data_IF_466821929058
#
_entry.id   IF_466821929058
#
_cell.length_a   1.000
_cell.length_b   1.000
_cell.length_c   1.000
_cell.angle_alpha   90.00
_cell.angle_beta   90.00
_cell.angle_gamma   90.00
#
_symmetry.space_group_name_H-M   'P 1'
#
loop_
_entity.id
_entity.type
_entity.pdbx_description
1 polymer ?
#
# COMPACT_ATOMS: atom_id res chain seq x y z
N UNK A 1 -40.09 -15.79 28.42
CA UNK A 1 -39.15 -15.68 27.46
C UNK A 1 -39.34 -14.19 26.58
N UNK A 2 -37.60 -13.88 27.32
CA UNK A 2 -37.27 -12.54 26.26
C UNK A 2 -36.87 -12.89 25.04
N UNK A 3 -37.18 -12.65 23.86
CA UNK A 3 -36.37 -12.68 22.72
C UNK A 3 -35.19 -11.88 23.25
N UNK A 4 -33.96 -12.82 22.77
CA UNK A 4 -32.58 -12.21 22.52
C UNK A 4 -32.51 -11.52 21.65
N UNK A 5 -32.14 -10.04 21.53
CA UNK A 5 -32.01 -9.18 20.41
C UNK A 5 -30.88 -9.50 20.28
N UNK A 6 -30.66 -10.13 19.21
CA UNK A 6 -29.60 -10.43 18.35
C UNK A 6 -28.58 -9.19 17.49
N UNK A 7 -27.90 -8.79 18.42
CA UNK A 7 -27.35 -7.96 18.01
C UNK A 7 -26.76 -8.05 17.35
N UNK A 8 -25.98 -6.89 16.15
CA UNK A 8 -24.88 -6.95 14.76
C UNK A 8 -23.63 -7.07 15.15
N UNK A 9 -22.98 -8.07 14.73
CA UNK A 9 -21.75 -8.00 14.52
C UNK A 9 -20.96 -7.53 13.49
N UNK A 10 -20.28 -6.72 13.09
CA UNK A 10 -19.37 -6.24 12.17
C UNK A 10 -17.93 -6.95 12.70
N UNK A 11 -17.68 -7.71 11.20
CA UNK A 11 -16.34 -8.86 11.19
C UNK A 11 -15.62 -8.89 9.74
N UNK A 12 -14.37 -9.58 10.24
CA UNK A 12 -13.81 -9.71 8.61
C UNK A 12 -13.52 -8.58 7.83
N UNK A 13 -13.02 -7.54 8.06
CA UNK A 13 -13.04 -5.96 7.24
C UNK A 13 -11.53 -5.46 7.75
N UNK A 14 -10.68 -5.40 6.35
CA UNK A 14 -9.02 -4.75 6.48
C UNK A 14 -9.24 -3.67 6.98
N UNK A 15 -10.72 -2.55 6.72
CA UNK A 15 -10.75 -1.04 7.30
C UNK A 15 -12.11 -1.30 7.74
N UNK A 16 -12.53 -0.68 8.77
CA UNK A 16 -14.08 -0.19 9.26
C UNK A 16 -13.74 1.29 9.08
N UNK A 17 -14.41 1.84 8.41
CA UNK A 17 -14.26 3.20 8.26
C UNK A 17 -15.46 3.97 8.60
N UNK A 18 -15.94 4.55 10.29
CA UNK A 18 -17.01 4.86 10.75
C UNK A 18 -17.15 6.85 10.14
N UNK A 19 -16.08 7.25 9.29
CA UNK A 19 -16.39 8.64 8.64
C UNK A 19 -17.56 9.24 8.29
N UNK A 20 -18.55 10.13 8.81
CA UNK A 20 -19.81 10.03 8.28
C UNK A 20 -20.90 9.04 8.82
N UNK A 21 -20.54 8.21 10.14
CA UNK A 21 -21.96 7.96 10.73
C UNK A 21 -22.28 8.55 12.33
N UNK A 22 -23.04 8.33 12.68
CA UNK A 22 -23.70 8.93 13.83
C UNK A 22 -23.66 7.61 15.38
N UNK A 23 -23.80 8.36 16.17
CA UNK A 23 -24.10 7.23 17.43
C UNK A 23 -24.97 6.55 17.48
N UNK A 24 -26.26 7.00 17.51
CA UNK A 24 -27.41 6.08 17.48
C UNK A 24 -27.21 4.85 15.86
N UNK A 25 -26.54 5.33 15.19
CA UNK A 25 -26.39 4.43 13.82
C UNK A 25 -25.52 3.05 14.35
N UNK A 26 -24.74 3.19 15.84
CA UNK A 26 -23.82 2.24 16.32
C UNK A 26 -24.89 1.47 17.42
N UNK A 27 -26.14 1.77 18.00
CA UNK A 27 -26.45 1.33 19.28
C UNK A 27 -26.63 -0.05 19.14
N UNK A 28 -27.02 -0.66 17.53
CA UNK A 28 -27.24 -1.99 17.28
C UNK A 28 -26.14 -3.05 17.06
N UNK A 29 -24.55 -2.41 17.35
CA UNK A 29 -23.50 -3.34 17.26
C UNK A 29 -23.23 -4.31 18.53
N UNK A 30 -23.36 -5.13 18.65
CA UNK A 30 -22.83 -5.91 19.79
C UNK A 30 -21.23 -6.12 20.12
N UNK A 31 -20.93 -6.29 19.13
CA UNK A 31 -19.41 -7.05 18.53
C UNK A 31 -18.62 -6.28 17.37
N UNK A 32 -17.15 -5.84 17.56
CA UNK A 32 -16.07 -5.89 16.57
C UNK A 32 -15.35 -7.15 16.27
N UNK A 33 -15.28 -7.97 15.48
CA UNK A 33 -14.56 -8.57 15.86
C UNK A 33 -13.65 -8.89 14.46
N UNK A 34 -12.20 -9.09 14.40
CA UNK A 34 -11.48 -9.16 12.83
C UNK A 34 -11.31 -8.26 12.16
N UNK A 35 -10.86 -7.21 12.68
CA UNK A 35 -10.56 -5.71 12.01
C UNK A 35 -9.43 -5.01 11.79
N UNK A 36 -9.30 -4.98 10.82
CA UNK A 36 -7.25 -4.33 10.48
C UNK A 36 -6.93 -2.94 11.34
N UNK A 37 -8.19 -2.02 11.12
CA UNK A 37 -8.00 -0.66 11.61
C UNK A 37 -9.33 0.09 11.55
N UNK A 38 -9.88 0.44 12.48
CA UNK A 38 -11.15 1.26 12.62
C UNK A 38 -10.75 2.73 12.64
N UNK A 39 -11.14 3.45 11.59
CA UNK A 39 -11.47 4.98 11.51
C UNK A 39 -12.69 5.65 12.04
N UNK A 40 -12.12 6.67 13.02
CA UNK A 40 -13.46 6.79 14.04
C UNK A 40 -13.20 8.42 14.17
N UNK A 41 -14.50 9.44 14.33
CA UNK A 41 -14.34 10.90 13.78
C UNK A 41 -14.83 10.87 15.90
N UNK A 42 -13.61 11.85 16.26
CA UNK A 42 -13.65 11.49 17.98
C UNK A 42 -15.30 11.74 18.38
N UNK A 43 -16.01 12.37 17.93
CA UNK A 43 -17.46 12.26 18.51
C UNK A 43 -18.07 10.86 18.49
N UNK A 44 -17.50 9.63 18.08
CA UNK A 44 -17.76 8.47 17.91
C UNK A 44 -16.74 7.73 18.80
N UNK A 45 -16.03 8.12 19.81
CA UNK A 45 -14.41 7.29 20.27
C UNK A 45 -15.48 6.39 21.25
N UNK A 46 -16.12 7.35 22.08
CA UNK A 46 -16.76 6.79 23.29
C UNK A 46 -18.12 5.88 23.31
N UNK A 47 -18.39 5.84 21.86
CA UNK A 47 -19.64 5.16 21.30
C UNK A 47 -19.13 3.97 20.89
N UNK A 48 -17.77 3.48 20.15
CA UNK A 48 -17.29 2.67 19.79
C UNK A 48 -16.90 2.03 20.82
N UNK A 49 -15.65 3.07 21.66
CA UNK A 49 -15.28 1.70 22.97
C UNK A 49 -16.17 1.05 23.75
N UNK A 50 -17.41 1.01 23.91
CA UNK A 50 -18.37 0.74 24.51
C UNK A 50 -18.83 -1.13 23.59
N UNK A 51 -18.30 -0.59 22.31
CA UNK A 51 -19.15 -2.03 21.26
C UNK A 51 -17.61 -3.13 21.68
N UNK A 52 -18.07 -4.28 22.49
CA UNK A 52 -16.92 -5.12 23.11
C UNK A 52 -15.91 -5.44 21.56
N UNK A 53 -14.45 -5.13 21.70
CA UNK A 53 -13.68 -5.67 20.47
C UNK A 53 -12.66 -7.18 20.66
N UNK A 54 -12.57 -7.48 19.44
CA UNK A 54 -11.97 -8.91 19.51
C UNK A 54 -10.74 -8.79 18.44
N UNK A 55 -9.75 -9.04 18.29
CA UNK A 55 -9.08 -9.42 17.05
C UNK A 55 -8.91 -8.04 15.99
N UNK A 56 -8.83 -6.62 17.06
CA UNK A 56 -8.76 -5.63 16.24
C UNK A 56 -7.00 -4.79 16.41
N UNK A 57 -6.92 -4.54 15.12
CA UNK A 57 -5.05 -4.31 14.90
C UNK A 57 -5.34 -3.00 15.59
N UNK A 58 -5.79 -1.94 15.30
CA UNK A 58 -5.82 -0.52 15.52
C UNK A 58 -7.03 0.30 15.36
N UNK A 59 -7.23 1.69 15.63
CA UNK A 59 -8.26 2.29 16.22
C UNK A 59 -7.69 3.53 15.85
N UNK A 60 -7.58 4.48 14.17
CA UNK A 60 -7.43 6.10 14.34
C UNK A 60 -8.32 6.61 14.51
N UNK A 61 -8.36 7.72 15.74
CA UNK A 61 -9.12 8.62 16.15
C UNK A 61 -8.98 9.89 15.28
N UNK A 62 -9.84 10.64 14.38
CA UNK A 62 -9.80 11.47 13.43
C UNK A 62 -10.48 12.78 14.34
N UNK A 63 -10.12 14.31 14.17
CA UNK A 63 -11.04 15.16 14.71
C UNK A 63 -12.28 15.09 13.96
N UNK A 64 -13.39 15.94 14.52
CA UNK A 64 -14.34 15.79 14.25
C UNK A 64 -14.63 17.18 13.26
N UNK A 65 -13.79 18.10 13.36
CA UNK A 65 -13.43 19.49 12.43
C UNK A 65 -11.91 19.42 12.17
N UNK A 66 -12.27 19.77 10.92
CA UNK A 66 -10.70 20.42 10.58
C UNK A 66 -10.76 21.55 10.54
N UNK A 67 -11.31 22.63 10.55
CA UNK A 67 -11.52 24.31 10.70
C UNK A 67 -12.01 24.52 8.83
N UNK A 68 -11.37 24.97 8.32
CA UNK A 68 -12.02 25.32 7.00
C UNK A 68 -11.77 24.25 6.27
N UNK A 69 -10.91 22.85 6.36
CA UNK A 69 -10.69 22.12 5.69
C UNK A 69 -11.59 20.60 5.66
N UNK A 70 -11.07 19.68 4.65
CA UNK A 70 -11.95 18.73 4.84
C UNK A 70 -10.73 17.04 5.13
N UNK A 71 -11.59 15.58 5.56
CA UNK A 71 -10.80 14.76 5.79
C UNK A 71 -10.86 14.37 4.46
N UNK A 72 -9.94 13.67 3.94
CA UNK A 72 -10.02 12.88 2.64
C UNK A 72 -9.48 11.59 3.53
N UNK A 73 -10.47 10.23 2.85
CA UNK A 73 -9.88 9.10 3.29
C UNK A 73 -9.58 8.32 2.15
N UNK A 74 -8.35 7.39 1.71
CA UNK A 74 -8.25 6.65 0.65
C UNK A 74 -8.32 5.54 1.40
N UNK A 75 -9.13 4.09 0.86
CA UNK A 75 -8.99 3.27 1.63
C UNK A 75 -8.48 1.94 0.29
N UNK A 76 -7.63 1.05 0.89
CA UNK A 76 -6.82 0.35 -0.16
C UNK A 76 -5.85 0.34 -0.95
N UNK A 77 -5.73 0.35 -2.30
CA UNK A 77 -4.67 -0.09 -2.75
C UNK A 77 -4.81 1.39 -4.28
N UNK A 78 -4.10 2.70 -3.94
CA UNK A 78 -3.93 3.90 -4.61
C UNK A 78 -2.53 4.13 -5.06
N UNK A 79 -3.03 4.72 -6.15
CA UNK A 79 -1.71 5.29 -6.93
C UNK A 79 -1.92 7.27 -6.88
N UNK A 80 -1.14 8.21 -6.34
CA UNK A 80 -1.05 9.26 -6.01
C UNK A 80 0.35 9.75 -6.92
N UNK A 81 -0.20 10.82 -7.73
CA UNK A 81 1.38 11.46 -8.04
C UNK A 81 1.40 12.94 -7.05
N UNK A 82 3.10 13.46 -6.88
CA UNK A 82 3.16 14.55 -6.63
C UNK A 82 2.19 15.55 -6.32
N UNK A 83 1.99 16.59 -7.50
CA UNK A 83 0.81 17.43 -7.41
C UNK A 83 -0.39 16.92 -6.69
N UNK A 84 -0.54 15.49 -6.97
CA UNK A 84 -2.05 15.40 -5.59
C UNK A 84 -1.82 15.56 -4.08
N UNK A 85 -0.37 15.43 -3.70
CA UNK A 85 0.63 15.69 -2.59
C UNK A 85 0.40 17.18 -2.13
N UNK A 86 0.59 18.06 -3.29
CA UNK A 86 0.56 19.43 -3.17
C UNK A 86 -0.73 20.09 -2.92
N UNK A 87 -2.10 19.29 -3.33
CA UNK A 87 -3.40 19.78 -2.55
C UNK A 87 -3.35 21.35 -3.08
N UNK A 88 -2.91 21.78 -4.59
CA UNK A 88 -3.27 22.75 -4.89
C UNK A 88 -5.11 23.79 -4.59
N UNK A 89 -5.57 22.68 -5.32
CA UNK A 89 -7.20 23.18 -4.82
C UNK A 89 -7.86 22.84 -3.70
N UNK A 90 -6.73 22.86 -2.80
CA UNK A 90 -7.56 22.28 -1.25
C UNK A 90 -7.53 23.30 -0.24
N UNK A 91 -7.74 23.03 1.21
CA UNK A 91 -7.37 24.00 2.20
C UNK A 91 -5.82 23.60 3.25
N UNK A 92 -5.17 24.21 3.25
CA UNK A 92 -3.78 23.89 4.07
C UNK A 92 -4.37 23.17 5.30
N UNK A 93 -5.67 23.19 5.97
CA UNK A 93 -6.36 22.45 7.14
C UNK A 93 -6.86 21.26 6.46
N UNK A 94 -6.61 21.02 5.22
CA UNK A 94 -7.23 19.24 5.03
C UNK A 94 -6.32 18.04 5.00
N UNK A 95 -7.00 16.97 5.92
CA UNK A 95 -5.94 15.82 6.53
C UNK A 95 -6.49 14.85 5.19
N UNK A 96 -5.13 14.44 5.02
CA UNK A 96 -5.12 13.54 4.41
C UNK A 96 -5.09 11.55 5.26
N UNK A 97 -5.88 10.70 5.04
CA UNK A 97 -5.62 9.53 5.72
C UNK A 97 -5.63 8.43 4.19
N UNK A 98 -4.67 7.74 4.62
CA UNK A 98 -4.55 6.59 3.39
C UNK A 98 -4.42 5.15 4.03
N UNK A 99 -5.33 4.46 4.35
CA UNK A 99 -5.33 3.23 4.95
C UNK A 99 -5.35 2.25 3.56
N UNK A 100 -4.30 1.43 3.80
CA UNK A 100 -3.72 0.22 2.93
C UNK A 100 -2.20 0.62 2.14
N UNK A 101 -2.14 0.79 0.57
CA UNK A 101 -0.98 0.93 -0.23
C UNK A 101 -1.14 2.22 -1.04
N UNK A 102 -0.56 3.09 -0.69
CA UNK A 102 -0.21 3.95 -1.93
C UNK A 102 1.19 4.06 -2.08
N UNK A 103 1.28 3.92 -3.84
CA UNK A 103 2.15 4.37 -4.56
C UNK A 103 2.02 6.28 -5.35
N UNK A 104 3.42 6.75 -4.72
CA UNK A 104 3.18 8.50 -5.42
C UNK A 104 4.11 8.10 -6.89
N UNK A 105 3.69 8.85 -7.47
CA UNK A 105 4.04 8.53 -9.15
C UNK A 105 5.23 9.32 -9.28
N UNK A 106 4.73 10.57 -8.87
CA UNK A 106 6.18 11.89 -9.14
C UNK A 106 6.67 12.22 -8.13
N UNK A 107 7.78 12.84 -8.35
CA UNK A 107 8.45 13.86 -7.29
C UNK A 107 7.55 14.92 -6.83
N UNK A 108 7.61 14.83 -5.44
CA UNK A 108 6.72 15.03 -4.30
C UNK A 108 7.79 16.57 -4.23
N UNK A 109 7.14 18.06 -4.66
CA UNK A 109 8.23 19.00 -3.99
C UNK A 109 7.51 19.72 -2.79
N UNK A 110 6.13 19.61 -2.45
CA UNK A 110 5.66 19.88 -1.31
C UNK A 110 4.33 18.87 -0.85
N UNK A 111 3.59 19.01 0.41
CA UNK A 111 2.90 18.28 0.66
C UNK A 111 1.92 19.24 1.23
N UNK A 112 0.41 19.65 0.72
CA UNK A 112 -0.21 20.36 1.34
C UNK A 112 -1.41 20.11 2.23
N UNK A 113 -1.38 19.13 2.95
CA UNK A 113 -2.44 18.47 3.77
C UNK A 113 -1.34 18.90 5.21
N UNK A 114 -2.55 19.37 5.79
CA UNK A 114 -2.32 19.73 7.64
C UNK A 114 -1.21 18.61 8.19
N UNK A 115 -2.05 17.62 7.56
CA UNK A 115 -1.56 15.99 8.27
C UNK A 115 -1.86 14.94 7.23
N UNK A 116 -0.56 14.00 6.86
CA UNK A 116 -1.04 13.03 6.07
C UNK A 116 -0.19 11.84 7.14
N UNK A 117 -1.40 10.84 6.71
CA UNK A 117 -1.58 9.90 8.13
C UNK A 117 -1.51 8.94 6.77
N UNK A 118 -0.52 7.83 7.13
CA UNK A 118 -0.49 6.94 6.77
C UNK A 118 -0.88 5.22 7.76
N UNK A 119 -1.44 4.12 7.28
CA UNK A 119 -1.87 2.85 7.78
C UNK A 119 -1.86 2.07 6.95
N UNK A 120 -0.54 1.47 6.71
CA UNK A 120 -0.49 0.88 5.89
C UNK A 120 0.86 0.73 4.76
N UNK A 121 1.21 0.96 4.02
CA UNK A 121 2.23 0.84 2.99
C UNK A 121 2.09 2.12 2.05
N UNK A 122 3.63 2.93 2.17
CA UNK A 122 3.98 4.18 1.22
C UNK A 122 5.15 3.55 0.81
N UNK A 123 5.04 3.78 -0.92
CA UNK A 123 5.91 3.80 -1.88
C UNK A 123 6.06 4.95 -2.73
N UNK A 124 7.22 5.72 -2.64
CA UNK A 124 7.67 7.41 -3.10
C UNK A 124 8.94 7.20 -4.10
N UNK A 125 8.90 8.15 -4.31
CA UNK A 125 10.50 8.33 -5.47
C UNK A 125 11.59 8.83 -3.92
N UNK A 126 12.92 8.27 -4.08
CA UNK A 126 13.89 8.54 -3.06
C UNK A 126 14.37 10.10 -3.01
N UNK A 127 13.98 10.77 -4.07
CA UNK A 127 14.29 12.54 -4.05
C UNK A 127 13.18 13.04 -3.83
N UNK A 128 12.03 12.35 -3.26
CA UNK A 128 10.98 13.21 -2.57
C UNK A 128 10.71 12.43 -0.82
N UNK A 129 12.18 11.93 -0.16
CA UNK A 129 11.92 11.42 1.15
C UNK A 129 12.00 12.91 2.34
N UNK A 130 12.60 13.86 2.05
CA UNK A 130 12.46 14.90 2.22
C UNK A 130 10.98 15.82 2.41
N UNK A 131 10.76 15.87 1.12
CA UNK A 131 9.01 16.35 1.65
C UNK A 131 8.15 15.78 2.08
N UNK A 132 8.31 14.40 2.19
CA UNK A 132 7.17 13.28 2.61
C UNK A 132 8.07 13.16 4.29
N UNK A 133 8.65 13.35 4.58
CA UNK A 133 9.19 13.15 6.03
C UNK A 133 8.92 14.12 7.10
N UNK A 134 8.99 15.41 6.26
CA UNK A 134 8.28 16.46 7.52
C UNK A 134 6.85 16.33 6.87
N UNK A 135 5.83 16.04 6.57
CA UNK A 135 4.58 16.12 6.71
C UNK A 135 3.40 14.55 7.11
N UNK A 136 4.37 13.73 7.27
CA UNK A 136 4.25 11.98 7.63
C UNK A 136 3.60 12.62 8.96
N UNK A 137 3.01 13.11 9.43
CA UNK A 137 2.77 13.08 11.18
C UNK A 137 2.21 11.73 11.77
N UNK A 138 1.75 10.89 11.03
CA UNK A 138 1.52 9.70 11.59
C UNK A 138 1.51 8.68 10.25
N UNK A 139 1.72 7.28 10.98
CA UNK A 139 3.23 6.25 10.21
C UNK A 139 2.35 5.13 11.04
N UNK A 140 1.53 4.12 10.67
CA UNK A 140 1.97 3.10 10.85
C UNK A 140 1.72 1.87 9.73
N UNK A 141 3.04 0.96 9.89
CA UNK A 141 3.51 0.18 8.92
C UNK A 141 4.64 0.59 8.32
N UNK A 142 5.10 0.78 6.73
CA UNK A 142 6.47 0.89 6.24
C UNK A 142 6.38 2.01 5.06
N UNK A 143 7.33 2.57 4.81
CA UNK A 143 7.93 3.52 3.96
C UNK A 143 8.76 2.91 2.69
N UNK A 144 8.43 2.82 1.40
CA UNK A 144 9.78 2.66 1.17
C UNK A 144 10.00 3.55 -0.29
N UNK A 145 11.03 4.17 -0.63
CA UNK A 145 11.93 4.74 -1.43
C UNK A 145 12.75 3.86 -2.29
N UNK A 146 11.93 4.28 -3.88
CA UNK A 146 12.11 3.85 -4.95
C UNK A 146 13.43 4.90 -5.69
N UNK A 147 14.31 4.64 -6.41
CA UNK A 147 15.39 5.41 -7.31
C UNK A 147 14.81 5.95 -9.05
N UNK A 148 14.36 5.22 -9.24
CA UNK A 148 13.58 5.65 -10.77
C UNK A 148 12.50 6.52 -10.93
N UNK A 149 12.59 7.40 -12.01
CA UNK A 149 11.80 8.22 -12.07
C UNK A 149 10.30 8.08 -11.91
N UNK A 150 10.09 7.13 -12.84
CA UNK A 150 9.08 6.38 -13.07
C UNK A 150 8.98 4.65 -13.08
N UNK A 151 9.08 4.69 -11.75
CA UNK A 151 8.61 2.86 -12.03
C UNK A 151 7.43 2.03 -12.31
N UNK A 152 7.93 1.00 -13.20
CA UNK A 152 6.87 0.21 -13.52
C UNK A 152 6.86 -0.80 -12.04
N UNK A 153 5.33 -0.68 -11.68
CA UNK A 153 4.67 -1.20 -10.87
C UNK A 153 3.89 -2.54 -10.87
N UNK A 154 4.18 -3.20 -10.58
CA UNK A 154 3.23 -4.68 -10.94
C UNK A 154 2.42 -5.34 -9.91
N UNK A 155 1.19 -5.19 -9.66
CA UNK A 155 -0.27 -4.92 -8.67
C UNK A 155 -0.41 -6.98 -8.99
N UNK A 156 -0.59 -7.62 -8.27
CA UNK A 156 -0.93 -9.43 -8.51
C UNK A 156 0.01 -10.29 -9.02
N UNK A 157 -0.15 -10.59 -10.15
CA UNK A 157 0.55 -11.64 -10.42
C UNK A 157 0.91 -11.45 -12.48
N UNK A 158 2.44 -11.39 -12.29
CA UNK A 158 2.76 -10.94 -14.25
C UNK A 158 4.22 -11.70 -14.05
N UNK A 159 4.24 -11.93 -15.51
CA UNK A 159 5.35 -13.11 -15.82
C UNK A 159 6.25 -12.14 -16.81
N UNK A 160 7.67 -12.11 -16.94
CA UNK A 160 8.36 -11.47 -18.02
C UNK A 160 9.30 -12.60 -18.53
N UNK A 161 8.96 -12.69 -20.02
CA UNK A 161 9.79 -13.14 -20.80
C UNK A 161 10.83 -12.37 -21.40
N UNK A 162 11.45 -12.84 -22.23
CA UNK A 162 12.98 -12.46 -22.99
C UNK A 162 12.34 -11.28 -23.73
N UNK A 163 11.60 -11.52 -24.65
CA UNK A 163 10.90 -10.65 -25.40
C UNK A 163 9.96 -9.39 -24.95
N UNK A 164 9.48 -9.53 -23.91
CA UNK A 164 8.74 -8.72 -22.78
C UNK A 164 10.77 -7.77 -22.82
N UNK A 165 11.15 -7.87 -22.02
CA UNK A 165 12.37 -6.95 -21.65
C UNK A 165 13.00 -6.54 -22.84
N UNK A 166 13.47 -7.12 -24.03
CA UNK A 166 13.62 -6.37 -25.25
C UNK A 166 13.34 -5.14 -25.55
N UNK A 167 12.04 -4.87 -25.68
CA UNK A 167 11.14 -4.25 -26.19
C UNK A 167 11.48 -2.92 -25.02
N UNK A 168 12.00 -3.12 -23.88
CA UNK A 168 12.57 -2.01 -23.00
C UNK A 168 13.80 -0.69 -23.46
N UNK A 169 13.35 0.10 -24.00
CA UNK A 169 14.36 1.24 -25.01
C UNK A 169 15.62 1.37 -23.40
N UNK A 170 14.97 1.18 -22.49
CA UNK A 170 16.22 1.59 -21.13
C UNK A 170 15.67 0.94 -20.08
N UNK A 171 16.70 0.86 -18.88
CA UNK A 171 16.80 -0.16 -17.72
C UNK A 171 15.52 0.48 -17.30
N UNK A 172 14.47 -0.21 -16.57
CA UNK A 172 13.39 0.05 -15.81
C UNK A 172 13.64 -0.10 -14.41
N UNK A 173 13.07 0.38 -13.20
CA UNK A 173 13.34 0.37 -11.73
C UNK A 173 11.58 -0.34 -11.82
N UNK A 174 11.57 -1.80 -10.98
CA UNK A 174 10.29 -2.93 -11.00
C UNK A 174 10.27 -2.84 -9.42
N UNK A 175 8.93 -2.44 -9.06
CA UNK A 175 7.97 -2.29 -8.21
C UNK A 175 7.36 -3.66 -8.07
N UNK A 176 7.65 -4.53 -7.03
CA UNK A 176 6.56 -5.60 -7.21
C UNK A 176 5.87 -5.81 -6.03
N UNK A 177 4.48 -5.54 -6.11
CA UNK A 177 3.40 -5.80 -5.11
C UNK A 177 2.68 -6.80 -5.63
N UNK A 178 3.42 -8.24 -5.23
CA UNK A 178 2.64 -9.72 -5.61
C UNK A 178 3.42 -10.84 -5.81
N UNK A 179 3.00 -11.31 -7.09
CA UNK A 179 4.10 -12.11 -7.74
C UNK A 179 4.51 -11.80 -9.09
N UNK A 180 6.15 -12.01 -9.09
CA UNK A 180 6.39 -11.22 -10.48
C UNK A 180 6.94 -13.06 -10.88
N UNK A 181 7.48 -13.65 -12.06
CA UNK A 181 8.15 -14.80 -12.59
C UNK A 181 8.93 -13.93 -13.95
N UNK A 182 9.75 -14.17 -13.28
CA UNK A 182 11.40 -14.18 -14.86
C UNK A 182 11.10 -15.19 -15.59
N UNK A 183 10.47 -15.76 -16.80
CA UNK A 183 10.99 -16.57 -17.38
C UNK A 183 11.76 -17.43 -17.78
N UNK A 184 12.06 -18.40 -17.85
CA UNK A 184 13.44 -19.36 -18.66
C UNK A 184 14.04 -18.83 -19.81
N UNK A 185 13.44 -18.12 -20.33
CA UNK A 185 14.31 -17.85 -21.80
C UNK A 185 14.99 -16.03 -21.22
N UNK A 186 15.12 -16.02 -20.00
CA UNK A 186 15.60 -14.33 -19.99
C UNK A 186 16.95 -14.85 -18.95
N UNK A 187 17.95 -13.85 -19.90
CA UNK A 187 19.39 -14.28 -19.34
C UNK A 187 19.96 -13.37 -18.51
N UNK A 188 20.98 -13.62 -17.69
CA UNK A 188 21.66 -12.57 -16.70
C UNK A 188 22.27 -10.81 -17.26
N UNK A 189 22.27 -11.22 -18.78
CA UNK A 189 22.93 -9.95 -19.54
C UNK A 189 21.89 -9.16 -20.12
N UNK A 190 20.53 -9.69 -20.44
CA UNK A 190 18.94 -8.86 -20.46
C UNK A 190 18.97 -8.36 -19.18
N UNK A 191 19.22 -9.17 -17.88
CA UNK A 191 18.21 -8.59 -17.14
C UNK A 191 19.39 -7.36 -16.61
N UNK A 192 20.42 -7.71 -16.58
CA UNK A 192 21.49 -6.69 -15.91
C UNK A 192 21.08 -5.14 -16.86
N UNK A 193 21.26 -5.44 -17.75
CA UNK A 193 20.79 -4.05 -18.79
C UNK A 193 19.40 -3.26 -18.46
N UNK A 194 18.38 -4.41 -18.45
CA UNK A 194 16.82 -3.80 -18.41
C UNK A 194 16.47 -3.37 -17.42
N UNK A 195 17.08 -3.85 -16.18
CA UNK A 195 16.40 -3.88 -14.63
C UNK A 195 17.43 -3.14 -13.64
N UNK A 196 17.30 -2.06 -13.36
CA UNK A 196 18.24 -1.25 -13.39
C UNK A 196 18.13 -1.55 -11.18
N UNK A 197 17.06 -1.70 -11.07
CA UNK A 197 16.50 -1.63 -9.50
C UNK A 197 15.13 -2.89 -9.28
N UNK A 198 15.21 -3.43 -8.07
CA UNK A 198 14.02 -3.87 -7.65
C UNK A 198 13.93 -3.55 -6.50
N UNK A 199 12.21 -3.25 -6.37
CA UNK A 199 11.74 -3.42 -4.69
C UNK A 199 10.58 -4.24 -4.96
N UNK A 200 10.90 -5.63 -3.75
CA UNK A 200 10.17 -6.36 -3.53
C UNK A 200 9.41 -5.96 -2.38
N UNK A 201 7.48 -6.24 -2.73
CA UNK A 201 6.73 -6.52 -1.89
C UNK A 201 5.91 -7.86 -1.83
N UNK A 202 6.90 -8.88 -1.87
CA UNK A 202 5.78 -9.91 -2.04
C UNK A 202 6.69 -11.13 -2.86
N UNK A 203 6.49 -12.48 -3.79
CA UNK A 203 7.25 -13.25 -4.09
C UNK A 203 7.85 -12.93 -5.65
N UNK A 204 9.35 -12.65 -6.11
CA UNK A 204 9.87 -13.15 -7.06
C UNK A 204 10.22 -14.78 -7.26
N UNK A 205 9.86 -14.94 -8.63
CA UNK A 205 10.35 -16.44 -9.07
C UNK A 205 11.44 -15.99 -10.05
N UNK A 206 12.28 -16.81 -10.60
CA UNK A 206 13.39 -16.56 -11.52
C UNK A 206 14.13 -18.23 -11.54
N UNK A 207 14.55 -18.39 -12.89
CA UNK A 207 15.42 -19.17 -12.65
C UNK A 207 16.93 -19.07 -11.89
N UNK A 208 17.40 -20.47 -11.46
CA UNK A 208 18.20 -20.17 -10.61
C UNK A 208 19.48 -19.54 -10.94
N UNK A 209 19.68 -19.47 -12.19
CA UNK A 209 21.07 -19.08 -12.98
C UNK A 209 20.78 -17.24 -12.74
N UNK A 210 19.25 -16.52 -12.28
CA UNK A 210 19.37 -15.29 -12.21
C UNK A 210 19.13 -15.15 -10.76
N UNK A 211 18.73 -15.92 -9.56
CA UNK A 211 18.59 -15.62 -8.15
C UNK A 211 19.77 -14.56 -7.68
N UNK A 212 21.22 -14.57 -7.95
CA UNK A 212 21.97 -14.33 -7.62
C UNK A 212 21.93 -12.36 -7.74
N UNK A 213 21.41 -12.23 -9.01
CA UNK A 213 21.38 -10.73 -10.08
C UNK A 213 20.10 -10.06 -9.47
N UNK A 214 19.14 -11.06 -8.85
CA UNK A 214 17.58 -10.74 -8.82
C UNK A 214 18.05 -10.06 -6.86
N UNK A 215 18.95 -10.68 -6.24
CA UNK A 215 19.08 -10.29 -4.40
C UNK A 215 20.06 -9.27 -4.76
N UNK A 216 20.96 -8.74 -5.57
CA UNK A 216 21.73 -7.99 -5.88
C UNK A 216 20.96 -6.92 -6.25
N UNK A 217 20.01 -6.61 -7.08
CA UNK A 217 19.06 -5.78 -7.65
C UNK A 217 17.87 -5.66 -6.99
N UNK A 218 17.56 -6.68 -5.77
CA UNK A 218 16.48 -5.92 -4.91
C UNK A 218 17.23 -5.36 -3.83
N UNK A 219 17.22 -4.20 -3.89
CA UNK A 219 17.92 -3.06 -3.20
C UNK A 219 16.62 -2.84 -1.64
N UNK A 220 15.46 -2.88 -2.02
CA UNK A 220 14.45 -3.11 -0.77
C UNK A 220 13.40 -4.65 -1.33
N UNK A 221 13.87 -5.41 -0.25
CA UNK A 221 12.79 -6.81 -0.02
C UNK A 221 12.14 -6.99 1.75
N UNK A 222 11.25 -7.32 0.99
CA UNK A 222 9.67 -7.57 1.73
C UNK A 222 9.10 -8.96 0.99
N UNK A 223 9.09 -10.11 1.44
CA UNK A 223 8.73 -11.05 0.74
C UNK A 223 9.90 -12.16 0.20
N UNK A 224 9.68 -13.18 -0.34
CA UNK A 224 10.72 -13.78 -0.80
C UNK A 224 10.99 -14.33 -2.60
N UNK A 225 12.25 -14.48 -2.46
CA UNK A 225 12.40 -15.00 -4.05
C UNK A 225 13.33 -16.40 -3.95
N UNK A 226 12.34 -16.82 -4.90
CA UNK A 226 12.37 -18.26 -5.12
C UNK A 226 12.92 -18.66 -6.88
N UNK A 227 14.24 -19.50 -6.42
CA UNK A 227 14.46 -20.21 -7.21
C UNK A 227 13.42 -21.26 -8.15
N UNK A 228 13.15 -21.31 -9.41
CA UNK A 228 12.23 -21.99 -10.30
C UNK A 228 13.36 -22.79 -10.93
N UNK A 229 13.08 -24.34 -11.42
CA UNK A 229 13.72 -25.35 -12.14
C UNK A 229 13.69 -25.00 -13.67
N UNK A 230 14.50 -24.79 -14.00
CA UNK A 230 15.16 -24.54 -15.79
C UNK A 230 14.35 -25.47 -16.46
N UNK A 231 13.50 -26.34 -15.97
CA UNK A 231 12.59 -27.30 -16.45
C UNK A 231 11.22 -27.23 -16.67
N UNK A 232 10.22 -25.99 -16.86
CA UNK A 232 9.61 -26.06 -17.43
C UNK A 232 9.39 -25.80 -18.68
N UNK A 233 9.36 -26.58 -19.73
CA UNK A 233 9.76 -26.59 -21.25
C UNK A 233 9.53 -28.05 -21.67
N UNK A 234 8.99 -29.55 -21.33
CA UNK A 234 8.67 -30.23 -22.06
C UNK A 234 8.08 -31.01 -21.59
N UNK A 235 6.71 -31.26 -21.27
CA UNK A 235 5.90 -32.71 -21.23
C UNK A 235 4.33 -32.11 -21.56
N UNK A 236 3.96 -32.00 -22.65
CA UNK A 236 2.76 -31.98 -23.22
C UNK A 236 2.50 -32.29 -24.50
N UNK A 237 3.07 -33.08 -25.08
CA UNK A 237 2.64 -33.71 -26.53
C UNK A 237 1.56 -34.97 -26.24
#
# INVERSE_FOLDING_TARGET
>A
MSEAVQGLTIENLGVLDLTGKTAEGLAGISLIHNVGLIIVPSSLADAVMRIPQKNVGSTLQLPDETGSGKLKVFTGQISLSGESLANAGGSPDDILVVAGQALITSHVDAVGYRELIVMGQLMAPKSSESALSGALTRMMGQVFYYKGDVPRVILGSESYSRAFLELLDKPISLVVLGDCEFEADVDVALMKAKVGELVVLGTIRAPKRLIPLVQLLAETKLGDIVATDDHAGAQGA
#
